data_IF_028981809436
#
_entry.id   IF_028981809436
#
_cell.length_a   1.000
_cell.length_b   1.000
_cell.length_c   1.000
_cell.angle_alpha   90.00
_cell.angle_beta   90.00
_cell.angle_gamma   90.00
#
_symmetry.space_group_name_H-M   'P 1'
#
loop_
_entity.id
_entity.type
_entity.pdbx_description
1 polymer ?
#
# COMPACT_ATOMS: atom_id res chain seq x y z
N UNK A 1 41.37 -37.78 -52.90
CA UNK A 1 42.12 -36.84 -51.25
C UNK A 1 40.98 -35.89 -51.90
N UNK A 2 39.66 -36.13 -50.43
CA UNK A 2 38.56 -35.10 -50.72
C UNK A 2 38.66 -33.75 -49.22
N UNK A 3 38.88 -33.02 -49.54
CA UNK A 3 39.31 -31.84 -48.63
C UNK A 3 37.85 -31.36 -47.98
N UNK A 4 37.59 -31.72 -46.96
CA UNK A 4 36.25 -31.05 -46.31
C UNK A 4 36.79 -30.17 -45.41
N UNK A 5 35.64 -29.09 -46.10
CA UNK A 5 36.39 -27.24 -45.26
C UNK A 5 34.92 -27.18 -44.39
N UNK A 6 35.80 -26.77 -43.17
CA UNK A 6 34.26 -26.72 -41.88
C UNK A 6 34.16 -25.31 -42.02
N UNK A 7 33.13 -24.73 -42.02
CA UNK A 7 32.41 -23.87 -41.75
C UNK A 7 32.75 -23.65 -40.52
N UNK A 8 33.30 -22.72 -39.78
CA UNK A 8 32.69 -22.37 -38.15
C UNK A 8 31.96 -21.25 -38.46
N UNK A 9 30.76 -21.57 -38.02
CA UNK A 9 29.60 -20.82 -37.73
C UNK A 9 30.11 -20.18 -36.32
N UNK A 10 30.61 -18.70 -36.17
CA UNK A 10 30.21 -18.15 -35.26
C UNK A 10 29.20 -17.80 -34.50
N UNK A 11 28.95 -18.42 -32.99
CA UNK A 11 27.88 -18.03 -32.61
C UNK A 11 28.72 -16.60 -31.67
N UNK A 12 27.43 -15.56 -32.04
CA UNK A 12 27.80 -14.49 -31.94
C UNK A 12 26.94 -14.44 -30.12
N UNK A 13 27.83 -14.55 -28.89
CA UNK A 13 26.93 -14.53 -27.76
C UNK A 13 26.75 -13.09 -27.72
N UNK A 14 25.38 -12.70 -27.62
CA UNK A 14 25.03 -11.48 -26.97
C UNK A 14 26.00 -11.35 -26.13
N UNK A 15 26.72 -10.14 -25.37
CA UNK A 15 27.15 -9.94 -24.27
C UNK A 15 25.66 -8.81 -24.07
N UNK A 16 25.25 -9.74 -23.11
CA UNK A 16 24.02 -8.80 -21.98
C UNK A 16 25.04 -7.76 -21.53
N UNK A 17 24.93 -6.89 -21.74
CA UNK A 17 25.51 -5.63 -21.10
C UNK A 17 24.75 -5.96 -19.59
N UNK A 18 25.95 -5.54 -18.57
CA UNK A 18 26.36 -5.48 -17.24
C UNK A 18 25.59 -4.67 -16.62
N UNK A 19 23.74 -4.61 -16.31
CA UNK A 19 23.32 -4.25 -15.51
C UNK A 19 23.36 -3.45 -13.98
N UNK A 20 23.33 -2.78 -13.39
CA UNK A 20 23.59 -2.24 -12.47
C UNK A 20 22.15 -2.25 -11.15
N UNK A 21 21.91 -3.20 -10.57
CA UNK A 21 20.57 -3.92 -9.45
C UNK A 21 20.52 -2.58 -8.58
N UNK A 22 19.40 -1.74 -8.83
CA UNK A 22 18.60 -1.49 -7.33
C UNK A 22 18.36 -2.39 -6.64
N UNK A 23 18.80 -1.84 -5.05
CA UNK A 23 18.89 -2.83 -3.92
C UNK A 23 17.39 -2.26 -3.01
N UNK A 24 16.61 -2.86 -3.43
CA UNK A 24 15.20 -2.61 -2.43
C UNK A 24 15.34 -3.58 -1.39
N UNK A 25 15.14 -2.69 0.29
CA UNK A 25 15.72 -3.36 1.45
C UNK A 25 13.67 -4.09 1.87
N UNK A 26 13.35 -3.98 1.53
CA UNK A 26 11.92 -4.60 1.86
C UNK A 26 11.01 -5.40 0.89
N UNK A 27 10.49 -3.90 -0.31
CA UNK A 27 9.79 -4.74 -1.01
C UNK A 27 10.14 -5.94 -1.93
N UNK A 28 9.49 -6.85 -2.42
CA UNK A 28 9.77 -8.44 -2.75
C UNK A 28 8.75 -8.25 -4.35
N UNK A 29 7.96 -8.05 -4.50
CA UNK A 29 7.43 -7.79 -5.76
C UNK A 29 8.28 -6.76 -6.90
N UNK A 30 9.19 -6.49 -6.65
CA UNK A 30 10.01 -5.43 -7.60
C UNK A 30 11.25 -5.54 -7.59
N UNK A 31 11.51 -5.39 -8.64
CA UNK A 31 13.19 -5.85 -9.42
C UNK A 31 13.28 -4.55 -10.04
N UNK A 32 14.99 -3.95 -10.20
CA UNK A 32 15.14 -2.70 -10.71
C UNK A 32 16.23 -3.12 -11.74
N UNK A 33 16.64 -3.07 -12.35
CA UNK A 33 17.76 -2.78 -13.12
C UNK A 33 18.56 -1.45 -14.00
N UNK A 34 18.99 -1.21 -13.93
CA UNK A 34 19.95 -0.11 -14.87
C UNK A 34 20.28 -0.36 -15.88
N UNK A 35 20.43 -0.16 -16.88
CA UNK A 35 21.62 -0.38 -17.95
C UNK A 35 21.50 1.23 -18.70
N UNK A 36 23.01 1.35 -19.63
CA UNK A 36 23.34 2.19 -20.52
C UNK A 36 22.28 2.83 -21.37
N UNK A 37 21.59 3.68 -21.10
CA UNK A 37 20.75 4.46 -21.82
C UNK A 37 18.95 4.17 -21.18
N UNK A 38 18.27 3.23 -20.58
CA UNK A 38 17.22 2.69 -19.92
C UNK A 38 17.80 1.72 -18.60
N UNK A 39 16.38 1.95 -17.77
CA UNK A 39 15.85 1.12 -16.96
C UNK A 39 15.03 -0.08 -17.11
N UNK A 40 15.47 -1.52 -16.60
CA UNK A 40 14.16 -1.98 -16.78
C UNK A 40 13.69 -2.37 -15.24
N UNK A 41 12.43 -2.38 -15.07
CA UNK A 41 11.20 -2.86 -13.89
C UNK A 41 10.52 -3.89 -13.90
N UNK A 42 10.83 -4.82 -13.51
CA UNK A 42 9.71 -6.31 -13.49
C UNK A 42 9.31 -6.13 -12.25
N UNK A 43 8.10 -6.40 -12.30
CA UNK A 43 7.05 -6.50 -11.25
C UNK A 43 7.01 -8.09 -10.78
N UNK A 44 7.07 -8.64 -10.06
CA UNK A 44 6.65 -10.23 -9.65
C UNK A 44 5.60 -10.12 -9.63
N UNK A 45 4.44 -11.39 -9.92
CA UNK A 45 3.36 -11.59 -9.99
C UNK A 45 2.85 -12.58 -8.36
N UNK A 46 2.20 -11.42 -7.63
CA UNK A 46 1.82 -11.70 -6.19
C UNK A 46 0.95 -13.04 -6.22
N UNK A 47 0.31 -13.76 -7.11
CA UNK A 47 -0.74 -14.42 -6.94
C UNK A 47 0.06 -16.03 -7.46
N UNK A 48 1.02 -15.91 -8.45
CA UNK A 48 1.78 -17.02 -9.18
C UNK A 48 2.80 -16.53 -9.06
N UNK A 49 3.99 -17.71 -8.02
CA UNK A 49 4.68 -17.77 -7.79
C UNK A 49 5.98 -17.50 -9.04
N UNK A 50 7.37 -17.39 -8.30
CA UNK A 50 8.31 -17.46 -10.18
C UNK A 50 7.67 -16.75 -11.68
N UNK A 51 6.65 -16.12 -11.07
CA UNK A 51 6.03 -15.31 -12.78
C UNK A 51 6.15 -14.34 -12.65
N UNK A 52 6.42 -13.49 -13.59
CA UNK A 52 6.42 -11.81 -13.77
C UNK A 52 5.31 -11.39 -14.34
N UNK A 53 4.36 -10.40 -13.45
CA UNK A 53 3.27 -9.69 -13.77
C UNK A 53 3.19 -9.25 -14.97
N UNK A 54 4.62 -7.96 -14.92
CA UNK A 54 4.52 -6.69 -16.20
C UNK A 54 6.44 -6.29 -15.86
N UNK A 55 6.88 -6.08 -17.04
CA UNK A 55 8.35 -5.60 -17.61
C UNK A 55 8.05 -4.25 -17.77
N UNK A 56 8.43 -3.20 -17.14
CA UNK A 56 8.48 -2.13 -18.36
C UNK A 56 10.25 -1.49 -18.32
N UNK A 57 10.18 -0.95 -19.76
CA UNK A 57 11.64 -0.32 -19.96
C UNK A 57 11.61 0.83 -19.67
N UNK A 58 11.96 1.63 -18.86
CA UNK A 58 11.94 2.94 -19.06
C UNK A 58 12.80 4.04 -19.59
N UNK A 59 12.64 5.02 -20.32
CA UNK A 59 13.41 5.46 -21.78
C UNK A 59 13.70 6.82 -21.24
N UNK A 60 14.37 7.79 -20.98
CA UNK A 60 14.41 9.13 -21.05
C UNK A 60 13.75 9.70 -22.75
N UNK A 61 13.04 10.71 -22.06
CA UNK A 61 12.26 11.41 -23.51
C UNK A 61 12.74 11.93 -24.29
N UNK A 62 14.17 12.41 -23.95
CA UNK A 62 15.36 12.87 -24.32
C UNK A 62 16.35 11.62 -25.26
N UNK A 63 16.41 10.64 -24.98
CA UNK A 63 17.20 9.73 -25.60
C UNK A 63 15.97 8.40 -26.80
N UNK A 64 16.73 8.11 -27.56
CA UNK A 64 16.23 6.92 -28.78
C UNK A 64 16.43 5.72 -28.10
N UNK A 65 15.29 4.86 -28.80
CA UNK A 65 14.93 3.40 -28.10
C UNK A 65 16.16 2.81 -28.23
N UNK A 66 17.13 2.54 -27.30
CA UNK A 66 18.52 2.12 -27.60
C UNK A 66 18.12 0.58 -28.39
N UNK A 67 19.19 -0.50 -29.13
CA UNK A 67 19.10 -1.62 -29.87
C UNK A 67 19.21 -2.55 -29.09
N UNK A 68 18.40 -3.80 -28.58
CA UNK A 68 18.60 -4.69 -28.30
C UNK A 68 18.22 -4.77 -26.96
N UNK A 69 17.16 -3.58 -26.69
CA UNK A 69 16.10 -3.42 -25.12
C UNK A 69 15.38 -5.28 -25.23
N UNK A 70 15.31 -5.43 -23.58
CA UNK A 70 14.10 -6.70 -23.43
C UNK A 70 13.10 -6.45 -23.65
N UNK A 71 12.38 -7.34 -23.86
CA UNK A 71 10.66 -7.13 -24.33
C UNK A 71 10.05 -6.33 -22.97
N UNK A 72 9.06 -5.80 -23.11
CA UNK A 72 8.24 -5.32 -22.20
C UNK A 72 7.77 -3.99 -22.12
N UNK A 73 7.15 -3.16 -21.65
CA UNK A 73 6.11 -1.78 -21.96
C UNK A 73 7.27 -0.83 -21.95
N UNK A 74 7.40 -0.37 -22.53
CA UNK A 74 8.07 1.15 -22.95
C UNK A 74 7.51 1.78 -22.43
N UNK A 75 7.90 2.92 -21.20
CA UNK A 75 7.25 3.71 -20.93
C UNK A 75 8.51 5.23 -20.67
N UNK A 76 7.86 6.20 -21.62
CA UNK A 76 9.57 7.40 -21.76
C UNK A 76 9.05 8.64 -20.30
N UNK A 77 10.11 8.79 -20.15
CA UNK A 77 10.67 8.89 -18.78
C UNK A 77 10.98 10.39 -18.53
N UNK A 78 10.67 11.62 -17.72
CA UNK A 78 9.55 11.46 -16.72
C UNK A 78 8.16 12.15 -17.67
N UNK A 79 7.40 11.18 -16.56
CA UNK A 79 6.02 11.32 -17.21
C UNK A 79 5.37 12.37 -16.75
N UNK A 80 4.52 13.19 -17.71
CA UNK A 80 3.56 14.88 -17.50
C UNK A 80 2.52 14.51 -17.69
N UNK A 81 1.80 13.83 -17.95
CA UNK A 81 0.57 13.58 -17.99
C UNK A 81 -0.07 11.91 -17.59
N UNK A 82 -0.75 11.93 -16.29
CA UNK A 82 -0.95 10.29 -16.11
C UNK A 82 -2.33 10.28 -15.37
N UNK A 83 -3.09 9.11 -15.72
CA UNK A 83 -4.41 9.23 -15.24
C UNK A 83 -3.94 8.16 -13.62
N UNK A 84 -4.36 8.73 -12.94
CA UNK A 84 -4.85 7.84 -11.70
C UNK A 84 -6.30 7.06 -11.67
N UNK A 85 -6.26 6.16 -11.43
CA UNK A 85 -6.89 5.23 -10.86
C UNK A 85 -7.53 4.48 -9.18
N UNK A 86 -6.54 5.36 -8.82
CA UNK A 86 -6.83 5.80 -6.69
C UNK A 86 -6.10 6.75 -6.12
N UNK A 87 -7.01 6.81 -5.29
CA UNK A 87 -7.06 7.89 -4.13
C UNK A 87 -5.03 8.22 -3.54
N UNK A 88 -4.42 7.02 -3.52
CA UNK A 88 -3.32 6.26 -2.52
C UNK A 88 -2.47 7.11 -4.10
N UNK A 89 -2.59 6.96 -4.94
CA UNK A 89 -1.36 7.58 -6.44
C UNK A 89 -1.34 8.86 -6.43
N UNK A 90 -3.07 9.64 -6.32
CA UNK A 90 -3.12 10.98 -6.26
C UNK A 90 -2.03 11.63 -4.96
N UNK A 91 -2.34 10.99 -3.51
CA UNK A 91 -1.57 11.47 -2.55
C UNK A 91 -0.17 11.47 -2.75
N UNK A 92 0.56 10.45 -3.27
CA UNK A 92 1.63 10.40 -3.66
C UNK A 92 2.68 11.13 -4.45
N UNK A 93 1.62 11.18 -5.72
CA UNK A 93 2.34 12.77 -6.47
C UNK A 93 2.04 13.64 -5.69
N UNK A 94 1.20 14.29 -4.91
CA UNK A 94 1.33 15.95 -4.35
C UNK A 94 2.49 15.39 -3.02
N UNK A 95 2.76 14.33 -2.71
CA UNK A 95 4.13 14.28 -1.69
C UNK A 95 5.55 14.43 -2.41
N UNK A 96 5.06 14.05 -3.53
CA UNK A 96 6.21 14.09 -4.66
C UNK A 96 6.23 15.99 -4.84
N UNK A 97 5.73 16.42 -4.95
CA UNK A 97 5.28 18.18 -5.68
C UNK A 97 4.68 17.69 -7.16
N UNK A 98 4.60 16.76 -7.81
CA UNK A 98 4.05 16.57 -8.84
C UNK A 98 2.45 16.21 -9.24
N UNK A 99 1.62 17.11 -8.48
CA UNK A 99 0.37 16.90 -8.65
C UNK A 99 -0.16 17.42 -10.07
N UNK A 100 0.36 18.42 -10.86
CA UNK A 100 0.15 18.75 -12.11
C UNK A 100 0.29 17.87 -13.10
N UNK A 101 1.47 16.62 -12.20
CA UNK A 101 1.24 15.58 -13.75
C UNK A 101 -0.19 14.80 -13.85
N UNK A 102 -1.05 14.73 -13.02
CA UNK A 102 -1.97 14.39 -12.78
C UNK A 102 -3.41 14.96 -14.35
N UNK A 103 -3.63 14.18 -15.08
CA UNK A 103 -4.46 14.70 -16.24
C UNK A 103 -6.34 14.34 -16.03
N UNK A 104 -5.93 13.00 -15.37
CA UNK A 104 -7.26 12.33 -15.12
C UNK A 104 -7.16 11.31 -14.37
N UNK A 105 -8.54 11.35 -13.52
CA UNK A 105 -8.67 10.41 -12.75
C UNK A 105 -9.95 9.35 -12.45
N UNK A 106 -10.13 8.42 -12.04
CA UNK A 106 -11.32 7.12 -12.39
C UNK A 106 -11.79 7.49 -10.79
N UNK A 107 -12.74 7.05 -10.49
CA UNK A 107 -13.58 7.04 -9.37
C UNK A 107 -13.60 8.18 -8.19
N UNK A 108 -13.74 8.99 -8.87
CA UNK A 108 -13.62 10.45 -7.93
C UNK A 108 -14.71 10.61 -6.73
N UNK A 109 -15.84 9.71 -6.85
CA UNK A 109 -16.36 10.01 -5.66
C UNK A 109 -15.95 9.43 -4.41
N UNK A 110 -14.71 8.99 -4.84
CA UNK A 110 -13.81 8.38 -3.49
C UNK A 110 -12.66 9.07 -2.88
N UNK A 111 -11.98 9.80 -4.27
CA UNK A 111 -11.34 10.79 -4.23
C UNK A 111 -11.32 12.05 -3.17
N UNK A 112 -10.50 11.55 -2.27
CA UNK A 112 -11.53 12.94 -1.05
C UNK A 112 -10.72 14.27 -1.17
N UNK A 113 -9.46 14.20 -1.88
CA UNK A 113 -8.24 15.49 -1.80
C UNK A 113 -9.10 16.51 -2.38
N UNK A 114 -9.07 17.65 -1.55
CA UNK A 114 -9.70 18.36 -2.05
C UNK A 114 -9.28 19.53 -3.27
N UNK A 115 -7.94 19.18 -3.13
CA UNK A 115 -7.36 20.22 -4.30
C UNK A 115 -7.56 19.34 -5.68
N UNK A 116 -7.94 17.90 -6.08
CA UNK A 116 -8.35 16.75 -6.79
C UNK A 116 -9.39 17.33 -7.29
N UNK A 117 -10.49 17.41 -6.53
CA UNK A 117 -11.98 17.86 -6.48
C UNK A 117 -12.06 19.28 -7.38
N UNK A 118 -11.31 19.87 -6.58
CA UNK A 118 -11.08 21.56 -7.28
C UNK A 118 -10.65 21.70 -8.63
N UNK A 119 -9.39 20.81 -9.04
CA UNK A 119 -9.17 20.79 -10.12
C UNK A 119 -10.15 19.99 -11.08
N UNK A 120 -10.88 19.01 -10.95
CA UNK A 120 -12.17 18.59 -11.77
C UNK A 120 -13.08 18.97 -11.90
N UNK A 121 -13.78 20.14 -10.88
CA UNK A 121 -14.63 21.29 -11.24
C UNK A 121 -14.07 22.34 -12.00
N UNK A 122 -12.80 22.57 -12.08
CA UNK A 122 -12.31 23.57 -13.12
C UNK A 122 -11.85 22.88 -14.34
N UNK A 123 -12.59 21.59 -14.92
CA UNK A 123 -12.19 20.97 -16.22
C UNK A 123 -10.75 20.71 -16.16
N UNK A 124 -9.25 20.90 -15.69
CA UNK A 124 -8.06 20.82 -15.57
C UNK A 124 -7.65 19.28 -15.16
N UNK A 125 -8.91 18.39 -14.53
CA UNK A 125 -8.33 17.44 -14.74
C UNK A 125 -9.64 16.70 -14.76
N UNK A 126 -9.81 15.92 -15.81
CA UNK A 126 -10.70 14.52 -16.31
C UNK A 126 -11.28 13.80 -15.21
N UNK A 127 -12.18 13.44 -15.19
CA UNK A 127 -13.26 12.11 -14.79
C UNK A 127 -14.17 11.40 -15.64
N UNK A 128 -12.89 10.32 -15.45
CA UNK A 128 -13.26 9.18 -16.68
C UNK A 128 -14.07 8.19 -16.11
N UNK A 129 -14.94 8.38 -14.89
CA UNK A 129 -15.95 7.73 -14.43
C UNK A 129 -15.33 6.68 -13.48
N UNK A 130 -15.95 4.82 -13.89
CA UNK A 130 -15.55 3.84 -13.06
C UNK A 130 -14.37 3.24 -13.36
N UNK A 131 -13.74 2.87 -12.39
CA UNK A 131 -12.33 2.26 -12.98
C UNK A 131 -12.59 1.01 -13.46
N UNK A 132 -13.17 0.37 -13.10
CA UNK A 132 -13.46 -0.99 -13.88
C UNK A 132 -14.41 -0.90 -15.06
N UNK A 133 -14.60 0.08 -15.81
CA UNK A 133 -15.38 0.72 -16.84
C UNK A 133 -15.21 1.94 -17.27
N UNK A 134 -14.20 2.52 -17.53
CA UNK A 134 -13.70 3.96 -17.56
C UNK A 134 -14.17 3.90 -19.30
N UNK A 135 -14.45 5.58 -19.10
CA UNK A 135 -15.26 6.27 -20.60
C UNK A 135 -13.85 6.52 -21.47
N UNK A 136 -13.48 5.47 -22.34
CA UNK A 136 -12.03 5.29 -22.72
C UNK A 136 -11.99 6.42 -23.93
N UNK A 137 -12.91 7.06 -24.70
CA UNK A 137 -12.69 8.36 -24.94
C UNK A 137 -12.75 9.57 -24.50
N UNK A 138 -12.80 9.84 -23.05
CA UNK A 138 -12.01 10.83 -22.36
C UNK A 138 -11.04 10.41 -21.74
N UNK A 139 -10.31 9.18 -21.69
CA UNK A 139 -8.63 8.95 -21.48
C UNK A 139 -7.84 9.36 -23.00
N UNK A 140 -8.58 9.19 -24.10
CA UNK A 140 -7.67 9.62 -25.58
C UNK A 140 -7.78 10.79 -25.71
N UNK A 141 -8.18 11.54 -24.85
CA UNK A 141 -8.84 13.19 -25.69
C UNK A 141 -7.90 13.62 -24.56
N UNK A 142 -7.42 13.02 -23.10
CA UNK A 142 -6.63 13.64 -22.74
C UNK A 142 -5.03 13.11 -22.80
N UNK A 143 -4.66 12.21 -23.89
CA UNK A 143 -3.34 11.87 -24.29
C UNK A 143 -2.69 12.04 -23.19
N UNK A 144 -2.57 10.84 -21.71
CA UNK A 144 -1.95 10.73 -20.77
C UNK A 144 -0.76 9.88 -21.52
N UNK A 145 -0.15 9.87 -20.87
CA UNK A 145 2.06 9.27 -21.27
C UNK A 145 1.53 7.68 -20.44
N UNK A 146 0.38 7.66 -19.34
CA UNK A 146 0.60 6.56 -18.82
C UNK A 146 -0.54 6.40 -17.90
N UNK A 147 -1.12 5.13 -17.59
CA UNK A 147 -2.48 5.09 -17.21
C UNK A 147 -1.88 4.35 -15.70
N UNK A 148 -2.16 4.51 -14.38
CA UNK A 148 -2.43 3.77 -13.61
C UNK A 148 -3.53 3.25 -12.14
N UNK A 149 -2.96 1.82 -12.31
CA UNK A 149 -4.37 1.32 -11.65
C UNK A 149 -3.79 -0.04 -11.03
N UNK A 150 -4.68 -0.66 -10.55
CA UNK A 150 -4.06 -1.44 -9.11
C UNK A 150 -4.50 -3.03 -10.06
N UNK A 151 -3.63 -3.70 -10.10
CA UNK A 151 -4.09 -5.29 -10.92
C UNK A 151 -4.87 -5.95 -9.35
N UNK A 152 -5.82 -6.86 -10.02
CA UNK A 152 -6.36 -8.37 -9.45
C UNK A 152 -6.04 -9.42 -9.57
N UNK A 153 -6.63 -10.48 -8.95
CA UNK A 153 -6.56 -12.00 -9.08
C UNK A 153 -7.89 -12.32 -10.03
N UNK A 154 -7.07 -12.73 -11.27
CA UNK A 154 -8.57 -12.98 -12.41
C UNK A 154 -9.39 -11.86 -13.04
N UNK A 155 -8.20 -10.57 -13.07
CA UNK A 155 -9.38 -9.89 -13.83
C UNK A 155 -9.41 -10.06 -15.02
N UNK A 156 -9.54 -10.72 -15.73
CA UNK A 156 -9.45 -11.09 -17.42
C UNK A 156 -8.76 -10.07 -17.84
N UNK A 157 -7.67 -9.40 -17.53
CA UNK A 157 -7.00 -7.98 -18.47
C UNK A 157 -7.75 -6.58 -17.83
N UNK A 158 -7.47 -5.82 -18.74
CA UNK A 158 -8.13 -4.24 -18.55
C UNK A 158 -9.21 -4.15 -19.58
N UNK A 159 -9.09 -5.12 -20.72
CA UNK A 159 -10.63 -4.66 -21.53
C UNK A 159 -10.37 -3.94 -22.83
N UNK A 160 -11.21 -2.50 -23.10
CA UNK A 160 -10.45 -1.49 -23.39
C UNK A 160 -9.48 -0.98 -23.85
N UNK A 161 -8.72 -0.61 -22.23
CA UNK A 161 -7.61 -0.12 -21.97
C UNK A 161 -6.21 -0.78 -22.79
N UNK A 162 -6.45 -2.16 -23.04
CA UNK A 162 -5.13 -3.06 -23.54
C UNK A 162 -5.54 -2.69 -24.82
N UNK A 163 -6.45 -2.13 -25.90
CA UNK A 163 -6.69 -1.89 -27.07
C UNK A 163 -6.04 -0.43 -27.33
N UNK A 164 -5.79 0.51 -26.02
CA UNK A 164 -5.02 1.77 -26.89
C UNK A 164 -4.02 1.51 -26.63
N UNK A 165 -3.08 2.42 -27.12
CA UNK A 165 -1.61 2.20 -27.09
C UNK A 165 -1.21 3.68 -26.02
N UNK A 166 -1.87 3.44 -24.91
CA UNK A 166 -1.02 4.09 -23.65
C UNK A 166 -0.69 3.18 -22.44
N UNK A 167 0.81 3.06 -22.30
CA UNK A 167 1.32 2.02 -21.15
C UNK A 167 0.05 2.22 -19.61
N UNK A 168 0.14 1.04 -19.38
CA UNK A 168 -0.61 0.86 -18.48
C UNK A 168 -0.01 0.38 -16.95
N UNK A 169 0.18 1.34 -16.01
CA UNK A 169 1.42 1.17 -14.89
C UNK A 169 0.26 0.53 -13.98
N UNK A 170 0.91 -0.83 -14.00
CA UNK A 170 0.33 -1.98 -12.32
C UNK A 170 0.66 -1.74 -11.24
N UNK A 171 -0.10 -1.35 -10.47
CA UNK A 171 0.59 -0.81 -9.08
C UNK A 171 0.19 -1.71 -8.21
N UNK A 172 1.27 -2.97 -7.78
CA UNK A 172 0.88 -3.91 -7.35
C UNK A 172 1.35 -3.74 -5.68
N UNK A 173 2.11 -2.78 -5.23
CA UNK A 173 2.66 -2.64 -4.24
C UNK A 173 1.77 -3.10 -2.49
N UNK A 174 0.21 -2.78 -3.12
CA UNK A 174 -0.59 -3.10 -1.86
C UNK A 174 -0.93 -4.74 -1.43
N UNK A 175 -0.39 -5.42 -2.60
CA UNK A 175 0.49 -6.74 -2.36
C UNK A 175 1.64 -7.45 -1.50
N UNK A 176 2.22 -5.98 -0.94
CA UNK A 176 3.26 -6.26 -0.38
C UNK A 176 3.25 -7.33 1.16
N UNK A 177 4.06 -7.94 1.59
CA UNK A 177 3.71 -8.50 2.71
C UNK A 177 4.23 -7.50 4.10
N UNK A 178 5.05 -6.25 3.64
CA UNK A 178 5.07 -5.72 4.89
C UNK A 178 4.82 -4.02 4.40
N UNK A 179 4.70 -3.37 5.03
CA UNK A 179 4.23 -2.03 5.55
C UNK A 179 5.09 -1.32 4.73
N UNK A 180 6.76 -1.53 5.09
CA UNK A 180 7.74 -0.74 4.52
C UNK A 180 7.81 -1.66 3.31
N UNK A 181 7.74 -3.06 2.58
CA UNK A 181 7.83 -3.34 1.35
C UNK A 181 6.45 -2.49 0.53
N UNK A 182 5.99 -2.11 1.10
CA UNK A 182 4.52 -0.80 0.21
C UNK A 182 4.80 0.43 0.04
N UNK A 183 5.84 1.22 1.09
CA UNK A 183 6.29 2.36 1.30
C UNK A 183 7.59 2.27 0.11
N UNK A 184 8.38 1.73 0.25
CA UNK A 184 9.64 1.34 -0.55
C UNK A 184 9.10 1.26 -2.04
N UNK A 185 7.91 1.36 -2.88
CA UNK A 185 6.98 1.28 -3.80
C UNK A 185 7.97 3.22 -4.47
N UNK A 186 7.47 4.02 -3.49
CA UNK A 186 7.83 5.26 -3.83
C UNK A 186 9.25 4.98 -4.62
N UNK A 187 10.47 4.61 -4.71
CA UNK A 187 11.67 5.05 -5.31
C UNK A 187 11.16 4.26 -6.67
N UNK A 188 10.70 3.38 -7.06
CA UNK A 188 10.06 3.01 -8.37
C UNK A 188 9.36 4.30 -8.87
N UNK A 189 8.04 4.81 -8.80
CA UNK A 189 7.14 5.69 -8.95
C UNK A 189 8.29 7.49 -9.07
N UNK A 190 9.22 7.30 -7.95
CA UNK A 190 10.26 8.49 -8.39
C UNK A 190 10.34 8.09 -9.76
N UNK A 191 11.42 7.16 -10.16
CA UNK A 191 11.78 6.90 -11.75
C UNK A 191 10.81 7.33 -12.22
N UNK A 192 9.38 7.61 -12.32
CA UNK A 192 8.69 7.37 -13.48
C UNK A 192 8.49 8.78 -13.63
N UNK A 193 8.49 9.83 -12.55
CA UNK A 193 8.08 10.82 -12.58
C UNK A 193 9.48 11.90 -12.44
N UNK A 194 10.96 11.37 -12.68
CA UNK A 194 11.94 11.89 -12.78
C UNK A 194 12.38 12.99 -11.25
N UNK A 195 11.90 12.54 -10.37
CA UNK A 195 11.93 12.63 -8.87
C UNK A 195 12.40 12.02 -7.94
N UNK A 196 13.91 10.92 -8.53
CA UNK A 196 14.07 9.77 -7.14
C UNK A 196 14.50 10.63 -5.95
N UNK A 197 15.44 11.44 -5.98
CA UNK A 197 16.00 12.30 -4.73
C UNK A 197 14.83 12.53 -3.83
N UNK A 198 13.58 12.93 -4.22
CA UNK A 198 12.43 13.28 -2.99
C UNK A 198 12.29 11.94 -3.40
N UNK A 199 12.15 10.96 -3.89
CA UNK A 199 11.13 9.83 -3.39
C UNK A 199 11.72 8.67 -2.36
N UNK A 200 13.38 8.88 -3.22
CA UNK A 200 14.30 8.37 -1.63
C UNK A 200 14.69 8.81 -0.69
N UNK A 201 14.19 10.32 -0.15
CA UNK A 201 14.51 11.31 1.01
C UNK A 201 13.03 10.42 1.74
N UNK A 202 12.08 10.44 0.90
CA UNK A 202 10.76 10.37 1.70
C UNK A 202 10.81 8.63 2.20
N UNK A 203 11.38 8.09 1.57
CA UNK A 203 11.25 6.22 1.88
C UNK A 203 12.51 6.54 3.01
N UNK A 204 13.39 6.95 3.20
CA UNK A 204 14.30 6.81 3.91
C UNK A 204 13.72 7.81 5.55
N UNK A 205 12.69 8.97 5.08
CA UNK A 205 12.52 9.09 6.49
C UNK A 205 10.90 8.24 7.38
N UNK A 206 10.27 7.78 5.93
CA UNK A 206 9.67 6.39 6.41
C UNK A 206 9.98 5.31 6.76
N UNK A 207 10.89 4.60 6.52
CA UNK A 207 12.38 3.58 7.00
C UNK A 207 12.17 4.15 8.36
N UNK A 208 12.98 5.41 8.96
CA UNK A 208 13.54 5.39 9.84
C UNK A 208 12.98 5.78 11.03
N UNK A 209 11.72 6.65 10.65
CA UNK A 209 10.84 6.70 11.84
C UNK A 209 9.65 5.66 12.41
N UNK A 210 9.41 5.00 10.81
CA UNK A 210 8.82 3.29 11.22
C UNK A 210 9.84 2.40 12.19
N UNK A 211 11.05 2.61 11.87
CA UNK A 211 11.56 1.45 13.19
C UNK A 211 11.91 1.70 13.93
N UNK A 212 11.99 3.07 14.07
CA UNK A 212 12.11 3.54 15.73
C UNK A 212 11.08 3.71 16.48
N UNK A 213 9.62 4.11 15.87
CA UNK A 213 8.27 3.61 16.49
C UNK A 213 8.15 1.97 17.44
N UNK A 214 8.64 0.82 15.86
CA UNK A 214 8.38 -0.23 16.35
C UNK A 214 9.66 -0.43 17.66
N UNK A 215 10.87 0.23 17.36
CA UNK A 215 11.98 -0.11 18.43
C UNK A 215 11.45 0.16 19.90
N UNK A 216 10.72 1.48 19.87
CA UNK A 216 10.09 1.99 21.13
C UNK A 216 8.99 0.86 22.00
N UNK A 217 7.95 0.30 20.78
CA UNK A 217 6.72 -0.60 21.19
C UNK A 217 7.22 -1.58 21.72
N UNK A 218 8.76 -2.15 20.96
CA UNK A 218 9.16 -3.78 21.29
C UNK A 218 9.75 -3.59 22.65
N UNK A 219 10.55 -2.18 22.91
CA UNK A 219 11.05 -2.62 24.22
C UNK A 219 10.42 -2.39 25.21
N UNK A 220 9.00 -1.98 25.33
CA UNK A 220 7.86 -2.12 26.31
C UNK A 220 7.49 -3.26 26.14
N UNK A 221 7.41 -3.87 24.84
CA UNK A 221 6.78 -5.25 25.31
C UNK A 221 7.71 -6.54 25.94
N UNK A 222 8.96 -6.45 25.43
CA UNK A 222 10.05 -7.45 26.34
C UNK A 222 10.37 -7.25 27.79
N UNK A 223 10.23 -6.30 28.31
CA UNK A 223 9.72 -6.20 29.47
C UNK A 223 8.67 -6.70 30.33
N UNK A 224 7.87 -7.06 29.63
CA UNK A 224 6.52 -8.19 29.74
C UNK A 224 6.47 -9.80 30.28
N UNK A 225 7.83 -9.91 29.20
CA UNK A 225 8.08 -11.61 28.84
C UNK A 225 9.06 -11.69 29.80
N UNK A 226 10.60 -10.87 30.12
CA UNK A 226 11.20 -11.14 31.14
C UNK A 226 10.79 -11.89 32.52
N UNK A 227 9.60 -10.69 32.82
CA UNK A 227 9.34 -10.73 34.49
C UNK A 227 8.47 -11.32 35.15
N UNK A 228 8.40 -13.02 34.12
CA UNK A 228 8.13 -13.95 35.32
C UNK A 228 8.78 -14.77 36.00
N UNK A 229 9.93 -13.60 36.44
CA UNK A 229 10.73 -14.17 37.76
C UNK A 229 10.26 -13.10 38.34
N UNK A 230 9.82 -13.75 39.68
CA UNK A 230 9.21 -12.58 41.31
C UNK A 230 10.08 -11.30 41.47
N UNK A 231 10.32 -10.23 40.79
CA UNK A 231 11.11 -8.52 41.55
C UNK A 231 9.73 -8.17 41.91
N UNK A 232 10.07 -7.29 42.85
CA UNK A 232 9.39 -6.22 43.53
C UNK A 232 9.05 -4.94 42.63
N UNK A 233 8.72 -4.99 41.64
CA UNK A 233 8.95 -3.59 40.66
C UNK A 233 7.28 -3.73 40.26
N UNK A 234 6.64 -3.30 40.66
CA UNK A 234 5.43 -2.97 40.12
C UNK A 234 4.38 -3.92 39.10
N UNK A 235 2.94 -3.78 38.91
CA UNK A 235 2.50 -4.98 37.70
C UNK A 235 2.84 -4.83 36.32
N UNK A 236 3.20 -5.98 35.77
CA UNK A 236 3.60 -6.32 34.23
C UNK A 236 2.99 -5.88 33.31
N UNK A 237 3.20 -4.95 32.53
CA UNK A 237 2.48 -4.14 31.33
C UNK A 237 1.65 -5.45 31.10
N UNK A 238 0.57 -5.92 30.75
CA UNK A 238 -0.22 -6.61 29.84
C UNK A 238 -0.19 -5.92 28.47
N UNK A 239 0.36 -6.76 27.17
CA UNK A 239 -0.08 -6.48 25.84
C UNK A 239 -1.74 -6.83 25.90
N UNK A 240 -1.95 -5.21 24.87
CA UNK A 240 -3.40 -5.02 25.41
C UNK A 240 -3.57 -6.21 24.00
N UNK A 241 -4.75 -6.62 24.03
CA UNK A 241 -5.51 -7.48 23.06
C UNK A 241 -6.21 -6.31 21.74
N UNK A 242 -6.28 -6.61 20.59
CA UNK A 242 -6.83 -5.98 19.56
C UNK A 242 -7.61 -6.48 18.66
N UNK A 243 -8.95 -5.95 18.12
CA UNK A 243 -9.99 -6.30 17.68
C UNK A 243 -10.06 -5.32 16.56
N UNK A 244 -10.12 -5.59 15.86
CA UNK A 244 -10.23 -4.70 14.65
C UNK A 244 -11.55 -5.33 13.23
N UNK A 245 -11.55 -3.95 13.30
CA UNK A 245 -12.71 -3.68 11.74
C UNK A 245 -14.24 -4.26 12.74
N UNK A 246 -15.19 -3.99 11.89
CA UNK A 246 -16.23 -4.14 12.17
C UNK A 246 -17.45 -5.07 11.15
N UNK A 247 -17.99 -5.69 11.46
CA UNK A 247 -19.58 -6.40 10.47
C UNK A 247 -19.90 -5.76 9.48
N UNK A 248 -19.55 -5.81 8.14
CA UNK A 248 -20.16 -5.45 6.93
C UNK A 248 -21.04 -6.71 6.21
N UNK A 249 -22.26 -6.04 6.00
CA UNK A 249 -23.53 -6.82 5.54
C UNK A 249 -23.91 -7.52 6.31
N UNK A 250 -22.99 -8.97 6.21
CA UNK A 250 -23.30 -10.44 7.15
C UNK A 250 -21.54 -10.60 7.78
N UNK A 251 -20.97 -10.22 7.02
CA UNK A 251 -19.73 -10.70 7.32
C UNK A 251 -18.50 -10.24 7.77
N UNK A 252 -17.91 -10.56 9.00
CA UNK A 252 -16.49 -9.35 9.61
C UNK A 252 -15.09 -9.86 8.66
N UNK A 253 -14.76 -8.91 8.20
CA UNK A 253 -13.31 -9.06 7.19
C UNK A 253 -12.38 -8.18 7.94
N UNK A 254 -11.95 -9.76 9.35
CA UNK A 254 -10.92 -9.54 9.38
C UNK A 254 -9.20 -9.55 8.48
N UNK A 255 -8.50 -8.72 9.43
CA UNK A 255 -6.84 -8.55 8.71
C UNK A 255 -6.22 -9.91 8.83
N UNK A 256 -5.79 -10.79 8.06
CA UNK A 256 -4.97 -11.58 8.27
C UNK A 256 -3.51 -11.02 8.98
N UNK A 257 -2.92 -12.30 9.31
CA UNK A 257 -2.08 -12.28 10.07
C UNK A 257 -0.64 -11.91 9.40
N UNK A 258 -0.57 -12.11 7.92
CA UNK A 258 0.56 -11.44 6.93
C UNK A 258 -0.03 -10.66 5.94
N UNK A 259 -1.28 -9.85 6.53
CA UNK A 259 -1.30 -8.51 6.49
C UNK A 259 -0.53 -7.12 6.59
N UNK A 260 -0.54 -6.47 5.84
CA UNK A 260 0.31 -5.12 6.21
C UNK A 260 -0.55 -4.39 7.64
N UNK A 261 -1.60 -4.68 7.74
CA UNK A 261 -2.44 -3.94 9.43
C UNK A 261 -2.13 -5.08 10.32
N UNK A 262 -1.99 -6.72 10.24
CA UNK A 262 -2.10 -7.56 11.34
C UNK A 262 -0.44 -7.12 11.27
N UNK A 263 0.20 -7.29 10.56
CA UNK A 263 1.99 -7.03 10.54
C UNK A 263 2.12 -5.58 11.79
N UNK A 264 1.46 -4.52 11.34
CA UNK A 264 1.39 -2.97 12.18
C UNK A 264 1.24 -3.42 13.64
N UNK A 265 0.26 -3.52 13.76
CA UNK A 265 -0.61 -4.62 15.12
C UNK A 265 0.30 -5.11 16.21
N UNK A 266 1.11 -6.26 15.26
CA UNK A 266 2.01 -6.40 16.01
C UNK A 266 3.45 -6.18 15.95
N UNK A 267 4.07 -5.24 15.20
CA UNK A 267 5.38 -4.09 14.93
C UNK A 267 4.57 -3.18 16.41
N UNK A 268 3.33 -2.72 16.71
CA UNK A 268 3.32 -1.87 17.57
C UNK A 268 3.03 -2.38 18.82
N UNK A 269 3.41 -3.60 19.58
CA UNK A 269 3.30 -4.65 20.71
C UNK A 269 1.68 -4.79 20.98
N UNK A 270 1.23 -5.27 20.16
CA UNK A 270 -0.72 -5.60 20.03
C UNK A 270 -0.48 -6.92 20.22
N UNK A 271 -1.24 -7.77 20.92
CA UNK A 271 -1.43 -9.04 20.64
C UNK A 271 -2.82 -8.69 20.18
N UNK A 272 -2.66 -9.68 18.68
CA UNK A 272 -3.47 -9.70 17.81
C UNK A 272 -4.42 -11.09 17.71
N UNK A 273 -5.36 -11.86 17.65
CA UNK A 273 -5.67 -12.81 17.59
C UNK A 273 -5.56 -14.11 16.66
N UNK A 274 -5.70 -13.21 15.21
CA UNK A 274 -5.11 -13.69 13.87
C UNK A 274 -3.55 -13.50 13.66
N UNK A 275 -2.86 -13.16 14.28
CA UNK A 275 -1.38 -13.00 13.96
C UNK A 275 -0.68 -14.25 13.82
N UNK A 276 -0.99 -15.55 13.80
CA UNK A 276 -0.67 -16.44 13.08
C UNK A 276 -1.48 -16.87 12.23
N UNK A 277 -2.06 -16.07 11.37
CA UNK A 277 -3.29 -16.49 10.40
C UNK A 277 -2.29 -16.33 9.05
N UNK A 278 -2.27 -16.84 8.13
CA UNK A 278 -1.39 -17.02 6.82
C UNK A 278 -1.75 -15.95 5.73
N UNK A 279 -2.92 -15.33 5.70
CA UNK A 279 -3.41 -14.70 4.78
C UNK A 279 -2.98 -13.41 4.85
N UNK A 280 -1.98 -12.85 4.00
CA UNK A 280 -1.75 -11.23 3.78
C UNK A 280 -3.27 -10.90 3.18
N UNK A 281 -4.28 -10.84 2.78
CA UNK A 281 -5.43 -10.22 2.81
C UNK A 281 -6.26 -10.19 3.97
N UNK A 282 -7.91 -9.92 3.87
CA UNK A 282 -8.58 -10.33 4.77
C UNK A 282 -8.99 -11.52 4.74
N UNK A 283 -9.75 -11.83 5.83
CA UNK A 283 -9.86 -12.99 6.15
C UNK A 283 -11.85 -12.95 7.01
N UNK A 284 -12.50 -13.79 5.75
CA UNK A 284 -14.26 -13.65 5.92
C UNK A 284 -14.72 -14.39 7.33
N UNK A 285 -15.33 -14.18 7.94
CA UNK A 285 -15.62 -14.64 9.65
C UNK A 285 -17.05 -14.32 9.33
N UNK A 286 -17.86 -15.14 10.49
CA UNK A 286 -19.13 -15.48 10.97
C UNK A 286 -18.86 -14.19 12.32
N UNK A 287 -20.64 -13.70 12.73
CA UNK A 287 -20.10 -12.67 13.95
C UNK A 287 -19.33 -13.45 14.83
N UNK A 288 -20.21 -15.01 15.51
CA UNK A 288 -19.73 -15.65 16.32
C UNK A 288 -18.62 -16.06 16.18
N UNK A 289 -17.56 -16.45 15.12
CA UNK A 289 -16.24 -16.53 15.14
C UNK A 289 -15.57 -15.89 15.61
N UNK A 290 -15.81 -14.72 15.59
CA UNK A 290 -15.02 -13.34 16.09
C UNK A 290 -15.41 -12.96 17.65
N UNK A 291 -16.73 -13.34 17.65
CA UNK A 291 -16.79 -13.45 19.62
C UNK A 291 -16.27 -14.14 20.08
N UNK A 292 -16.35 -15.53 19.36
CA UNK A 292 -15.64 -16.78 20.78
C UNK A 292 -14.26 -16.35 20.86
N UNK A 293 -13.27 -15.92 19.38
CA UNK A 293 -12.15 -15.58 19.26
C UNK A 293 -11.34 -14.04 19.87
N UNK A 294 -11.92 -13.11 20.05
CA UNK A 294 -11.70 -11.51 20.19
C UNK A 294 -12.65 -10.73 20.83
N UNK A 295 -13.66 -11.93 21.84
CA UNK A 295 -14.92 -10.93 22.69
C UNK A 295 -14.00 -10.64 23.80
N UNK A 296 -13.26 -10.95 24.37
CA UNK A 296 -12.19 -10.71 25.67
C UNK A 296 -11.47 -9.33 25.27
N UNK A 297 -10.95 -8.87 23.68
CA UNK A 297 -9.99 -7.67 23.26
C UNK A 297 -10.06 -6.45 24.27
N UNK A 298 -8.89 -6.22 24.91
CA UNK A 298 -8.93 -4.98 25.87
C UNK A 298 -9.17 -3.74 24.71
N UNK A 299 -9.35 -3.64 23.31
CA UNK A 299 -8.88 -2.54 22.26
C UNK A 299 -9.87 -3.20 21.06
N UNK A 300 -11.07 -2.25 20.55
CA UNK A 300 -11.46 -2.11 19.19
C UNK A 300 -11.03 -1.40 18.42
N UNK A 301 -10.52 -1.35 17.47
CA UNK A 301 -10.40 -0.09 16.58
C UNK A 301 -11.02 -0.58 14.82
N UNK A 302 -11.84 0.29 14.41
CA UNK A 302 -12.66 0.13 12.84
C UNK A 302 -12.82 1.46 11.99
N UNK A 303 -13.00 0.83 11.23
CA UNK A 303 -12.71 1.89 10.31
C UNK A 303 -14.50 2.17 9.66
N UNK A 304 -15.48 3.67 9.61
CA UNK A 304 -15.90 3.76 9.11
C UNK A 304 -16.11 4.69 7.62
N UNK A 305 -17.57 4.95 7.12
CA UNK A 305 -17.52 6.19 6.80
C UNK A 305 -19.00 6.84 7.07
N UNK A 306 -19.21 8.17 7.34
CA UNK A 306 -19.98 9.08 7.62
C UNK A 306 -19.81 10.72 7.96
N UNK A 307 -20.56 11.39 7.58
CA UNK A 307 -20.41 12.83 7.63
C UNK A 307 -20.60 13.16 9.58
N UNK A 308 -20.38 12.72 10.35
CA UNK A 308 -20.66 12.61 12.06
C UNK A 308 -19.97 11.80 12.26
N UNK A 309 -18.93 12.34 14.10
CA UNK A 309 -18.15 10.99 14.87
C UNK A 309 -19.67 9.96 14.89
N UNK A 310 -18.96 8.92 14.89
CA UNK A 310 -19.88 7.55 15.50
C UNK A 310 -19.71 7.37 16.65
N UNK A 311 -21.00 7.36 17.60
CA UNK A 311 -21.54 7.27 18.67
C UNK A 311 -21.72 5.61 19.25
N UNK A 312 -21.12 5.60 20.73
CA UNK A 312 -21.67 4.33 21.04
C UNK A 312 -23.40 3.61 20.84
N UNK A 313 -24.35 4.20 20.72
CA UNK A 313 -25.55 3.97 20.77
C UNK A 313 -25.71 3.75 19.11
N UNK A 314 -25.23 4.55 17.97
CA UNK A 314 -25.30 4.40 16.32
C UNK A 314 -24.66 2.54 16.22
N UNK A 315 -23.31 2.42 17.11
CA UNK A 315 -22.44 1.14 16.70
C UNK A 315 -23.14 0.08 17.15
N UNK A 316 -24.51 0.37 18.20
CA UNK A 316 -24.73 -0.63 18.80
C UNK A 316 -26.25 -1.23 18.30
N UNK A 317 -26.69 0.20 17.71
CA UNK A 317 -27.87 -0.16 17.04
C UNK A 317 -27.79 -1.03 15.38
N UNK A 318 -25.91 -0.97 15.09
CA UNK A 318 -25.53 -1.77 13.94
C UNK A 318 -25.66 -3.28 14.34
N UNK A 319 -25.16 -3.64 15.22
CA UNK A 319 -25.49 -4.99 15.36
C UNK A 319 -25.66 -4.90 16.95
N UNK A 320 -26.53 -6.00 17.24
CA UNK A 320 -27.10 -6.46 18.79
C UNK A 320 -25.97 -7.22 19.56
N UNK A 321 -24.95 -7.77 18.77
CA UNK A 321 -23.61 -8.28 19.60
C UNK A 321 -22.76 -7.76 19.92
N UNK A 322 -22.72 -6.41 19.53
CA UNK A 322 -21.68 -5.26 19.52
C UNK A 322 -21.16 -5.09 21.04
N UNK A 323 -22.05 -5.01 22.03
CA UNK A 323 -21.87 -5.11 23.80
C UNK A 323 -21.62 -6.18 24.45
N UNK A 324 -21.49 -7.33 23.54
CA UNK A 324 -20.59 -8.75 24.46
C UNK A 324 -19.46 -8.51 23.78
N UNK A 325 -17.98 -7.61 23.26
CA UNK A 325 -17.22 -7.59 23.14
C UNK A 325 -16.51 -6.95 24.42
N UNK A 326 -15.62 -6.54 25.26
CA UNK A 326 -14.72 -6.43 26.03
C UNK A 326 -14.76 -5.14 26.25
N UNK A 327 -14.18 -4.82 25.07
CA UNK A 327 -14.14 -3.39 24.27
C UNK A 327 -14.62 -2.62 24.56
N UNK A 328 -15.92 -2.80 24.10
CA UNK A 328 -17.56 -1.80 23.50
C UNK A 328 -17.59 -2.00 25.24
N UNK A 329 -17.97 -3.01 25.91
CA UNK A 329 -18.38 -2.50 27.61
C UNK A 329 -17.48 -1.51 28.44
N UNK A 330 -15.90 -1.85 28.06
CA UNK A 330 -14.70 -1.06 29.09
C UNK A 330 -14.85 0.78 28.19
N UNK A 331 -15.81 1.38 27.30
CA UNK A 331 -15.44 2.10 26.26
C UNK A 331 -14.16 2.11 26.18
N UNK A 332 -13.29 1.72 25.40
CA UNK A 332 -12.26 1.07 24.91
C UNK A 332 -12.28 1.13 23.08
N UNK A 333 -12.97 2.14 22.43
CA UNK A 333 -13.53 1.55 20.94
C UNK A 333 -12.96 2.81 20.33
N UNK A 334 -12.24 2.52 18.96
CA UNK A 334 -11.33 3.70 18.41
C UNK A 334 -12.35 3.58 17.02
N UNK A 335 -12.63 5.29 16.24
CA UNK A 335 -13.10 4.71 15.24
C UNK A 335 -12.10 5.13 13.96
N UNK A 336 -11.86 5.06 13.01
CA UNK A 336 -11.43 5.86 11.72
C UNK A 336 -12.46 6.41 10.86
N UNK A 337 -12.69 7.62 11.11
CA UNK A 337 -13.86 8.17 9.72
C UNK A 337 -12.97 8.08 8.37
N UNK A 338 -12.87 7.27 7.12
CA UNK A 338 -12.54 7.54 6.30
C UNK A 338 -12.89 7.94 5.17
N UNK A 339 -14.27 8.88 5.03
CA UNK A 339 -14.66 9.84 4.57
C UNK A 339 -14.06 11.41 5.34
N UNK A 340 -13.43 11.26 5.83
CA UNK A 340 -12.68 12.99 6.77
C UNK A 340 -11.30 12.40 7.21
N UNK A 341 -10.49 11.37 6.93
CA UNK A 341 -9.04 11.21 7.67
C UNK A 341 -8.92 10.76 6.22
N UNK A 342 -7.53 11.29 6.04
CA UNK A 342 -6.93 10.89 5.35
C UNK A 342 -5.93 9.62 5.19
N UNK A 343 -7.20 8.49 5.70
CA UNK A 343 -6.12 7.15 5.67
C UNK A 343 -6.00 6.31 4.47
N UNK A 344 -7.21 6.35 3.91
CA UNK A 344 -6.23 5.58 2.68
C UNK A 344 -5.67 6.59 1.12
N UNK A 345 -5.53 7.54 1.83
CA UNK A 345 -4.61 8.65 0.98
C UNK A 345 -3.09 8.27 1.48
N UNK A 346 -2.55 7.98 2.42
CA UNK A 346 -1.19 8.87 3.77
C UNK A 346 -1.22 7.22 4.07
N UNK A 347 -2.10 6.19 4.21
CA UNK A 347 -0.77 5.12 5.08
C UNK A 347 -0.57 4.17 4.41
N UNK A 348 -0.60 4.05 3.36
CA UNK A 348 -0.39 2.55 2.15
C UNK A 348 1.32 3.49 1.89
N UNK A 349 1.59 5.15 2.10
CA UNK A 349 3.06 5.28 1.43
C UNK A 349 3.80 5.64 2.96
N UNK A 350 2.76 6.24 3.97
CA UNK A 350 3.13 6.19 5.35
C UNK A 350 2.78 5.53 6.56
N UNK A 351 3.07 4.71 6.48
CA UNK A 351 2.98 3.72 7.10
C UNK A 351 3.33 3.72 9.17
N UNK A 352 4.27 4.81 8.70
CA UNK A 352 5.38 5.28 10.10
C UNK A 352 4.20 5.76 10.77
N UNK A 353 3.04 7.08 9.86
CA UNK A 353 2.13 7.34 11.18
C UNK A 353 0.89 6.60 10.99
N UNK A 354 0.34 5.62 10.61
CA UNK A 354 -0.44 4.47 11.44
C UNK A 354 -0.11 3.49 12.80
N UNK A 355 0.99 3.31 11.78
CA UNK A 355 2.05 2.58 13.16
C UNK A 355 1.98 3.34 14.33
N UNK A 356 2.26 4.74 14.76
CA UNK A 356 2.38 6.12 15.51
C UNK A 356 0.81 6.22 16.38
N UNK A 357 -0.45 5.75 15.55
CA UNK A 357 -1.65 5.61 16.07
C UNK A 357 -1.77 4.26 16.91
N UNK A 358 -1.37 3.35 16.02
CA UNK A 358 -1.57 2.40 16.85
C UNK A 358 -0.85 1.86 18.10
N UNK A 359 0.56 2.24 18.32
CA UNK A 359 1.72 2.57 19.51
C UNK A 359 0.17 2.99 20.56
N UNK A 360 -0.01 4.92 20.00
CA UNK A 360 -0.42 5.48 21.11
C UNK A 360 -1.63 5.07 21.41
N UNK A 361 -2.62 4.33 20.89
CA UNK A 361 -3.89 3.42 21.20
C UNK A 361 -3.47 2.42 22.53
N UNK A 362 -2.24 1.56 21.98
CA UNK A 362 -1.57 0.50 23.07
C UNK A 362 -1.18 0.37 24.05
N UNK A 363 -0.27 1.61 23.84
CA UNK A 363 0.45 2.09 24.92
C UNK A 363 0.09 3.46 25.29
N UNK A 364 -0.75 4.07 26.13
CA UNK A 364 -1.17 5.21 26.01
C UNK A 364 -0.10 5.86 27.05
N UNK A 365 1.03 5.15 28.17
CA UNK A 365 1.92 5.39 28.77
C UNK A 365 3.29 5.83 28.19
N UNK A 366 3.25 5.68 26.87
CA UNK A 366 4.76 5.90 25.92
C UNK A 366 4.85 7.52 25.65
N UNK A 367 5.50 8.00 25.93
CA UNK A 367 6.10 9.45 25.70
C UNK A 367 6.66 9.52 24.10
N UNK A 368 6.63 10.74 23.57
CA UNK A 368 6.70 11.39 22.67
C UNK A 368 6.54 10.76 21.41
N UNK A 369 5.20 10.13 21.36
CA UNK A 369 4.15 9.88 20.37
C UNK A 369 3.36 10.89 19.77
N UNK A 370 3.54 11.59 18.75
CA UNK A 370 2.53 12.53 17.98
C UNK A 370 0.77 12.00 18.23
N UNK A 371 0.18 12.70 17.98
CA UNK A 371 -1.42 12.90 18.70
C UNK A 371 -1.76 11.89 17.29
N UNK A 372 -2.58 11.42 17.50
CA UNK A 372 -3.58 10.63 16.86
C UNK A 372 -3.80 11.21 15.82
N UNK A 373 -3.68 10.43 14.49
CA UNK A 373 -3.90 11.03 13.42
C UNK A 373 -5.31 10.90 12.24
N UNK A 374 -5.45 9.38 12.55
CA UNK A 374 -6.52 8.80 11.88
C UNK A 374 -7.67 8.44 12.68
N UNK A 375 -7.18 7.61 13.71
CA UNK A 375 -8.11 7.34 15.11
C UNK A 375 -8.82 8.94 16.10
N UNK A 376 -10.07 7.97 16.25
CA UNK A 376 -10.97 8.84 17.41
C UNK A 376 -11.20 7.87 18.11
N UNK A 377 -11.15 8.12 20.05
CA UNK A 377 -11.64 7.62 20.72
C UNK A 377 -13.20 7.80 20.68
N UNK A 378 -14.14 6.65 20.54
CA UNK A 378 -15.69 6.92 20.76
C UNK A 378 -16.26 7.67 22.31
#
# INVERSE_FOLDING_TARGET
MTLFSACKGGQTSSVQAEGDTVTFKYATLLSVVRYDGYVVASLQNPWKEGMTLHRYVLIPSDREVPPHIPSGTIIRTPLHRSMMFTTVHCAMLMSFDKQDCISGVADLKYIKIPWIQEQVRKGKIADVGDGLSPVVEKIIDQRPDAIFLSPFENSGGYGKLEEIDIPLVECAEYMEKTPLGRAEWLRFYGMLFGCEQKADSLFKEVDKHYNALKVLAGNHGDRSRDSLGTSDHGPVPMIPSVLLDKVTGSVWYVPGGQSTIGQMIQDAGGDYPWAKDEHSGSVSLPFEAVLEKAGEADVWLFRYSSDHDITYAELSAEHHGYDQFNAFRQKNVYGCDVERSPFYEESPFRPDWLLNDFIRILHPELQGLDPLRYYKKL
#
